data_IF_516476923404
#
_entry.id   IF_516476923404
#
_cell.length_a   1.000
_cell.length_b   1.000
_cell.length_c   1.000
_cell.angle_alpha   90.00
_cell.angle_beta   90.00
_cell.angle_gamma   90.00
#
_symmetry.space_group_name_H-M   'P 1'
#
loop_
_entity.id
_entity.type
_entity.pdbx_description
1 polymer ?
#
# COMPACT_ATOMS: atom_id res chain seq x y z
N UNK A 1 -0.56 -26.95 6.45
CA UNK A 1 0.21 -26.15 6.30
C UNK A 1 -0.06 -25.64 5.07
N UNK A 2 -0.83 -24.54 5.27
CA UNK A 2 -1.13 -24.10 3.81
C UNK A 2 -0.04 -22.86 3.60
N UNK A 3 0.67 -23.38 2.47
CA UNK A 3 1.25 -21.99 2.30
C UNK A 3 0.74 -21.29 1.36
N UNK A 4 1.11 -20.15 2.08
CA UNK A 4 0.44 -18.67 1.36
C UNK A 4 0.85 -18.38 -0.02
N UNK A 5 0.07 -18.04 -1.02
CA UNK A 5 -0.34 -17.92 -2.17
C UNK A 5 0.39 -16.66 -2.66
N UNK A 6 2.08 -16.80 -3.14
CA UNK A 6 2.95 -15.77 -2.84
C UNK A 6 2.54 -14.47 -3.80
N UNK A 7 0.84 -14.26 -4.43
CA UNK A 7 0.84 -13.84 -5.64
C UNK A 7 -0.19 -11.83 -5.43
N UNK A 8 -0.61 -11.96 -4.58
CA UNK A 8 -1.55 -11.37 -4.06
C UNK A 8 -1.12 -9.72 -3.58
N UNK A 9 -0.27 -9.83 -2.92
CA UNK A 9 0.83 -8.35 -2.68
C UNK A 9 1.26 -8.34 -4.19
N UNK A 10 1.77 -8.72 -4.92
CA UNK A 10 2.92 -8.49 -6.61
C UNK A 10 1.27 -8.25 -7.22
N UNK A 11 0.20 -8.80 -6.86
CA UNK A 11 -0.77 -8.27 -8.05
C UNK A 11 -1.79 -6.96 -7.80
N UNK A 12 -1.49 -6.71 -6.67
CA UNK A 12 -2.26 -5.77 -6.16
C UNK A 12 -0.74 -4.48 -6.69
N UNK A 13 0.16 -4.11 -6.06
CA UNK A 13 1.44 -3.53 -6.38
C UNK A 13 1.38 -3.50 -7.92
N UNK A 14 1.38 -4.42 -9.14
CA UNK A 14 1.78 -4.46 -10.32
C UNK A 14 0.13 -3.84 -10.76
N UNK A 15 -0.94 -3.82 -10.43
CA UNK A 15 -2.36 -2.67 -10.39
C UNK A 15 -2.07 -1.69 -10.54
N UNK A 16 -1.32 -0.96 -9.61
CA UNK A 16 -1.20 0.66 -9.25
C UNK A 16 -0.28 1.07 -10.50
N UNK A 17 -0.84 2.36 -10.98
CA UNK A 17 -0.26 2.84 -11.80
C UNK A 17 0.56 4.10 -10.75
N UNK A 18 1.95 3.64 -11.56
CA UNK A 18 3.03 4.49 -10.59
C UNK A 18 3.70 5.31 -11.84
N UNK A 19 3.32 6.66 -12.57
CA UNK A 19 4.43 7.15 -13.42
C UNK A 19 5.85 7.65 -13.01
N UNK A 20 5.93 7.85 -11.89
CA UNK A 20 6.91 8.48 -11.37
C UNK A 20 7.71 7.68 -10.12
N UNK A 21 7.26 6.44 -9.77
CA UNK A 21 8.29 5.53 -8.84
C UNK A 21 8.43 4.49 -9.49
N UNK A 22 9.62 3.90 -8.97
CA UNK A 22 10.07 2.61 -9.57
C UNK A 22 9.45 1.79 -8.13
N UNK A 23 9.20 0.41 -8.57
CA UNK A 23 8.39 -0.22 -7.36
C UNK A 23 9.23 -1.92 -7.18
N UNK A 24 9.93 -2.43 -6.14
CA UNK A 24 10.34 -3.72 -5.91
C UNK A 24 10.55 -4.49 -4.96
N UNK A 25 9.65 -5.01 -4.98
CA UNK A 25 9.43 -6.39 -4.34
C UNK A 25 10.24 -7.21 -3.28
N UNK A 26 11.09 -7.36 -2.17
CA UNK A 26 11.52 -8.63 -1.47
C UNK A 26 11.29 -8.80 -0.13
N UNK A 27 10.48 -9.95 -0.56
CA UNK A 27 10.18 -10.60 0.73
C UNK A 27 8.31 -9.72 1.10
N UNK A 28 8.33 -9.50 2.42
CA UNK A 28 7.37 -8.74 3.00
C UNK A 28 7.23 -7.14 2.80
N UNK A 29 8.66 -6.67 2.06
CA UNK A 29 8.70 -5.08 1.76
C UNK A 29 8.65 -5.03 0.11
N UNK A 30 8.20 -4.08 -0.03
CA UNK A 30 7.81 -2.84 -1.06
C UNK A 30 8.47 -1.97 -0.86
N UNK A 31 9.40 -1.70 -1.93
CA UNK A 31 9.95 -0.08 -2.03
C UNK A 31 9.89 0.35 -3.42
N UNK A 32 9.51 1.82 -3.00
CA UNK A 32 8.93 2.72 -3.95
C UNK A 32 10.35 3.58 -4.18
N UNK A 33 10.74 3.87 -5.65
CA UNK A 33 12.16 4.94 -5.51
C UNK A 33 11.31 6.16 -7.01
N UNK A 34 11.27 7.19 -6.54
CA UNK A 34 11.28 7.83 -7.64
C UNK A 34 12.78 9.10 -7.78
N UNK A 35 13.31 8.98 -8.52
CA UNK A 35 14.24 9.76 -9.17
C UNK A 35 14.33 11.50 -9.89
N UNK A 36 12.36 11.88 -9.73
CA UNK A 36 11.86 13.01 -10.11
C UNK A 36 12.64 14.33 -9.36
N UNK A 37 13.28 15.21 -9.90
CA UNK A 37 14.20 16.47 -9.16
C UNK A 37 15.58 15.70 -7.94
N UNK A 38 14.27 15.32 -7.14
CA UNK A 38 15.45 15.05 -5.84
C UNK A 38 14.72 13.31 -5.79
N UNK A 39 16.13 12.50 -5.54
CA UNK A 39 15.85 10.83 -4.90
C UNK A 39 14.71 10.71 -4.02
N UNK A 40 13.85 10.18 -3.96
CA UNK A 40 12.64 9.51 -3.00
C UNK A 40 12.61 8.09 -2.89
N UNK A 41 12.63 8.12 -1.46
CA UNK A 41 12.54 6.40 -1.37
C UNK A 41 11.59 6.34 -0.08
N UNK A 42 10.28 5.26 -0.15
CA UNK A 42 9.79 4.74 0.96
C UNK A 42 9.44 3.68 0.90
N UNK A 43 9.26 2.91 2.12
CA UNK A 43 9.86 1.75 1.90
C UNK A 43 8.59 0.92 2.91
N UNK A 44 7.37 -0.06 2.21
CA UNK A 44 6.34 -0.38 2.74
C UNK A 44 6.49 -2.15 3.35
N UNK A 45 6.70 -2.07 4.85
CA UNK A 45 6.89 -3.30 5.24
C UNK A 45 5.80 -3.94 5.50
N UNK A 46 4.57 -4.91 4.69
CA UNK A 46 3.61 -5.63 4.22
C UNK A 46 4.08 -6.75 4.45
N UNK A 47 3.04 -7.88 4.90
CA UNK A 47 2.76 -8.88 4.51
C UNK A 47 1.39 -9.17 3.89
N UNK A 48 1.26 -10.50 2.95
CA UNK A 48 0.05 -10.80 2.67
C UNK A 48 -0.68 -10.74 3.54
N UNK A 49 -1.06 -11.37 4.54
CA UNK A 49 -2.24 -11.58 5.94
C UNK A 49 -2.62 -10.24 6.12
N UNK A 50 -1.28 -9.37 6.60
CA UNK A 50 -1.73 -8.12 7.13
C UNK A 50 -1.96 -6.88 5.56
N UNK A 51 -1.92 -7.22 4.80
CA UNK A 51 -3.07 -6.50 3.40
C UNK A 51 -4.18 -7.00 3.25
N UNK A 52 -4.65 -8.27 3.33
CA UNK A 52 -5.98 -8.97 3.41
C UNK A 52 -6.70 -8.97 4.40
N UNK A 53 -6.06 -8.80 5.50
CA UNK A 53 -7.18 -8.38 7.08
C UNK A 53 -6.98 -6.71 6.70
N UNK A 54 -6.36 -5.97 6.30
CA UNK A 54 -6.80 -4.45 6.17
C UNK A 54 -7.85 -4.01 5.09
N UNK A 55 -8.11 -4.96 4.06
CA UNK A 55 -8.78 -4.90 3.02
C UNK A 55 -10.03 -5.57 3.17
N UNK A 56 -10.47 -6.60 4.45
CA UNK A 56 -11.24 -7.02 4.77
C UNK A 56 -12.30 -6.03 6.14
N UNK A 57 -11.26 -5.10 6.84
CA UNK A 57 -11.51 -4.60 7.38
C UNK A 57 -12.26 -3.42 7.18
N UNK A 58 -11.30 -2.53 5.86
CA UNK A 58 -11.93 -1.60 5.37
C UNK A 58 -13.56 -1.98 4.65
N UNK A 59 -13.61 -3.02 3.87
CA UNK A 59 -14.63 -3.54 3.18
C UNK A 59 -16.16 -3.65 4.04
N UNK A 60 -15.66 -4.12 5.51
CA UNK A 60 -16.65 -4.08 6.32
C UNK A 60 -17.00 -2.91 6.96
N UNK A 61 -16.27 -1.58 7.32
CA UNK A 61 -16.09 -0.47 7.59
C UNK A 61 -17.29 0.42 6.63
N UNK A 62 -16.72 0.03 5.24
CA UNK A 62 -17.56 0.82 4.14
C UNK A 62 -18.71 0.29 4.20
N UNK A 63 -19.06 -1.44 4.31
CA UNK A 63 -20.24 -1.74 4.30
C UNK A 63 -21.23 -1.50 5.13
N UNK A 64 -20.57 -0.79 6.50
CA UNK A 64 -21.37 -0.15 7.65
C UNK A 64 -21.93 0.86 7.50
N UNK A 65 -20.69 1.62 7.04
CA UNK A 65 -20.96 3.45 6.57
C UNK A 65 -22.25 4.02 5.58
N UNK A 66 -22.00 3.30 4.15
CA UNK A 66 -22.25 3.24 2.98
C UNK A 66 -23.43 2.47 2.39
N UNK A 67 -23.55 1.21 2.66
CA UNK A 67 -24.28 -0.32 2.48
C UNK A 67 -23.63 -0.85 1.12
N UNK A 68 -22.51 0.00 0.57
CA UNK A 68 -21.67 -0.03 -0.64
C UNK A 68 -20.15 -1.62 0.44
N UNK A 69 -20.11 -2.45 -0.31
CA UNK A 69 -19.31 -3.51 0.11
C UNK A 69 -18.45 -4.13 -1.79
N UNK A 70 -17.30 -4.39 -0.91
CA UNK A 70 -16.11 -5.19 -2.16
C UNK A 70 -14.91 -4.12 -2.41
N UNK A 71 -14.93 -3.22 -2.07
CA UNK A 71 -13.70 -2.18 -2.52
C UNK A 71 -12.45 -2.05 -1.26
N UNK A 72 -12.33 -2.73 -0.62
CA UNK A 72 -10.97 -2.82 -0.35
C UNK A 72 -9.70 -2.72 -0.35
N UNK A 73 -9.72 -3.32 -1.17
CA UNK A 73 -8.43 -3.38 -2.34
C UNK A 73 -8.02 -1.86 -2.59
N UNK A 74 -8.98 -1.53 -3.24
CA UNK A 74 -8.95 -0.04 -3.81
C UNK A 74 -9.01 0.77 -3.17
N UNK A 75 -9.47 0.82 -1.77
CA UNK A 75 -9.13 1.85 -0.92
C UNK A 75 -8.09 2.04 -0.34
N UNK A 76 -7.18 1.02 -0.27
CA UNK A 76 -5.88 0.71 0.22
C UNK A 76 -5.12 1.60 -1.19
N UNK A 77 -5.01 1.08 -2.11
CA UNK A 77 -4.62 1.52 -3.35
C UNK A 77 -4.79 3.10 -3.44
N UNK A 78 -6.00 3.64 -3.21
CA UNK A 78 -5.99 5.19 -3.29
C UNK A 78 -5.25 5.41 -2.29
N UNK A 79 -5.01 5.21 -0.77
CA UNK A 79 -4.35 5.97 -0.05
C UNK A 79 -3.09 5.41 0.02
N UNK A 80 -2.46 4.61 -1.18
CA UNK A 80 -1.48 4.49 -1.07
C UNK A 80 -1.03 5.22 -1.95
N UNK A 81 -1.56 5.48 -2.93
CA UNK A 81 -1.24 6.50 -4.12
C UNK A 81 -1.30 8.49 -3.48
N UNK A 82 -2.13 8.34 -3.24
CA UNK A 82 -2.33 9.70 -2.08
C UNK A 82 -1.07 9.85 -1.23
N UNK A 83 -0.66 8.83 -0.39
CA UNK A 83 0.64 9.15 0.39
C UNK A 83 1.92 9.21 -0.12
N UNK A 84 1.98 7.92 -1.40
CA UNK A 84 3.09 8.45 -2.05
C UNK A 84 3.18 9.74 -3.60
N UNK A 85 2.11 10.57 -3.40
CA UNK A 85 1.85 11.81 -4.06
C UNK A 85 2.39 13.09 -3.42
N UNK A 86 1.93 12.81 -1.76
CA UNK A 86 1.96 14.05 -1.21
C UNK A 86 3.18 13.33 -0.30
N UNK A 87 4.51 12.62 -0.47
CA UNK A 87 5.70 12.51 0.33
C UNK A 87 6.44 13.29 0.10
N UNK A 88 6.88 14.81 0.28
CA UNK A 88 7.68 15.58 0.15
C UNK A 88 9.47 15.19 0.72
N UNK A 89 9.23 13.86 1.21
CA UNK A 89 10.76 13.60 2.18
C UNK A 89 11.37 12.75 1.02
N UNK A 90 13.09 12.69 1.98
CA UNK A 90 13.83 12.05 1.03
C UNK A 90 13.65 10.26 1.30
N UNK A 91 13.24 10.12 2.64
CA UNK A 91 13.85 8.70 2.93
C UNK A 91 12.21 8.50 3.87
N UNK A 92 10.94 7.55 3.57
CA UNK A 92 10.23 7.28 4.30
C UNK A 92 9.57 5.69 4.89
N UNK A 93 8.48 6.15 5.15
CA UNK A 93 8.37 4.31 5.42
C UNK A 93 6.53 4.49 5.80
N UNK A 94 5.91 4.01 4.93
CA UNK A 94 4.59 3.34 4.84
C UNK A 94 4.46 2.32 5.76
N UNK A 95 3.05 2.77 6.69
CA UNK A 95 2.71 1.94 7.88
C UNK A 95 1.57 1.60 7.22
N UNK A 96 0.39 0.71 7.39
CA UNK A 96 -0.78 0.41 7.54
C UNK A 96 -1.32 0.82 8.94
N UNK A 97 -2.14 2.01 9.39
CA UNK A 97 -2.83 2.15 10.21
C UNK A 97 -4.47 1.68 10.50
N UNK A 98 -4.75 2.08 11.63
CA UNK A 98 -6.59 2.25 11.61
C UNK A 98 -6.96 3.01 11.03
N UNK A 99 -6.52 4.07 10.95
CA UNK A 99 -7.39 5.02 9.80
C UNK A 99 -6.77 5.24 7.92
N UNK A 100 -6.00 4.16 8.04
CA UNK A 100 -5.68 4.09 5.99
C UNK A 100 -4.07 3.43 6.27
N UNK A 101 -3.33 4.36 5.35
CA UNK A 101 -1.68 4.11 4.75
C UNK A 101 -1.35 5.56 5.14
N UNK A 102 -0.59 5.55 6.05
CA UNK A 102 0.69 6.57 6.58
C UNK A 102 1.82 6.69 6.24
N UNK A 103 2.62 7.80 5.20
CA UNK A 103 3.70 7.96 4.89
C UNK A 103 4.45 8.66 6.13
N UNK A 104 5.43 8.22 6.87
CA UNK A 104 6.30 8.93 7.75
C UNK A 104 7.82 9.13 7.10
N UNK A 105 8.58 9.69 7.40
CA UNK A 105 9.94 10.38 7.08
C UNK A 105 10.16 9.79 7.93
N UNK A 106 11.76 9.69 7.64
CA UNK A 106 12.68 9.02 8.86
C UNK A 106 13.54 9.43 8.53
#
# INVERSE_FOLDING_TARGET
MEHPEPGRLREFVASVAWPDWQVTIAGPRVRFVSDEGQRREVVWDITEPELAARCRSLDDETRVAMGLGAHGYHLVQVHLEEALATFEGTHGRLALTTHGLEVSTT
#
